data_IF_031351881715
#
_entry.id   IF_031351881715
#
_cell.length_a   1.000
_cell.length_b   1.000
_cell.length_c   1.000
_cell.angle_alpha   90.00
_cell.angle_beta   90.00
_cell.angle_gamma   90.00
#
_symmetry.space_group_name_H-M   'P 1'
#
loop_
_entity.id
_entity.type
_entity.pdbx_description
1 polymer ?
#
# COMPACT_ATOMS: atom_id res chain seq x y z
N UNK A 1 19.87 -21.88 36.50
CA UNK A 1 18.88 -20.97 36.28
C UNK A 1 19.08 -19.60 35.23
N UNK A 2 18.76 -19.64 33.95
CA UNK A 2 19.05 -19.09 32.94
C UNK A 2 17.96 -17.48 33.59
N UNK A 3 18.64 -16.59 33.40
CA UNK A 3 18.24 -15.12 33.95
C UNK A 3 17.14 -14.97 32.32
N UNK A 4 15.55 -14.70 32.80
CA UNK A 4 14.56 -14.44 31.92
C UNK A 4 14.71 -13.30 31.91
N UNK A 5 15.60 -12.31 30.81
CA UNK A 5 15.47 -11.68 30.54
C UNK A 5 14.56 -10.35 29.44
N UNK A 6 13.52 -10.49 30.33
CA UNK A 6 11.79 -10.12 30.13
C UNK A 6 12.14 -8.45 29.69
N UNK A 7 12.54 -8.01 29.03
CA UNK A 7 12.63 -6.03 27.96
C UNK A 7 11.00 -6.01 28.64
N UNK A 8 11.39 -4.99 29.79
CA UNK A 8 10.08 -4.61 30.49
C UNK A 8 9.69 -3.24 29.23
N UNK A 9 8.50 -3.09 28.71
CA UNK A 9 7.89 -1.87 27.89
C UNK A 9 8.09 -1.01 28.90
N UNK A 10 8.86 0.28 29.02
CA UNK A 10 8.37 1.27 29.41
C UNK A 10 7.79 2.35 29.08
N UNK A 11 6.58 2.36 29.20
CA UNK A 11 5.31 3.75 28.44
C UNK A 11 6.45 4.92 29.45
N UNK A 12 6.72 5.81 28.64
CA UNK A 12 7.64 7.30 29.00
C UNK A 12 6.26 7.99 29.48
N UNK A 13 6.11 7.92 30.66
CA UNK A 13 4.97 8.93 31.25
C UNK A 13 6.23 10.32 32.08
N UNK A 14 5.61 11.14 31.39
CA UNK A 14 6.36 12.54 31.71
C UNK A 14 6.77 13.43 30.42
N UNK A 15 7.52 15.20 30.49
CA UNK A 15 8.01 15.44 29.75
C UNK A 15 9.25 14.73 29.62
N UNK A 16 9.48 14.39 28.20
CA UNK A 16 11.92 14.27 27.65
C UNK A 16 12.06 15.00 28.34
N UNK A 17 13.28 14.70 28.59
CA UNK A 17 14.57 15.38 29.00
C UNK A 17 15.09 15.53 27.16
N UNK A 18 15.84 16.50 27.15
CA UNK A 18 16.15 17.42 25.92
C UNK A 18 16.82 16.17 25.10
N UNK A 19 17.65 15.56 25.50
CA UNK A 19 18.23 14.23 24.82
C UNK A 19 17.72 13.10 24.05
N UNK A 20 15.99 13.05 24.95
CA UNK A 20 15.20 11.89 24.36
C UNK A 20 14.12 12.57 23.69
N UNK A 21 14.06 13.90 23.86
CA UNK A 21 13.55 15.00 22.76
C UNK A 21 13.97 14.70 21.55
N UNK A 22 15.43 15.11 21.40
CA UNK A 22 16.35 15.29 20.36
C UNK A 22 15.88 13.50 19.24
N UNK A 23 16.82 12.52 19.98
CA UNK A 23 16.14 11.64 19.50
C UNK A 23 14.38 11.00 18.73
N UNK A 24 13.51 11.42 19.55
CA UNK A 24 12.65 10.90 19.29
C UNK A 24 12.30 11.97 17.82
N UNK A 25 12.52 13.02 17.96
CA UNK A 25 12.55 13.68 16.74
C UNK A 25 13.03 13.54 15.59
N UNK A 26 14.55 12.67 15.61
CA UNK A 26 15.55 12.23 14.71
C UNK A 26 14.80 11.01 14.27
N UNK A 27 14.47 10.43 15.05
CA UNK A 27 13.61 9.05 14.74
C UNK A 27 12.68 9.02 13.54
N UNK A 28 11.25 9.97 14.36
CA UNK A 28 10.15 10.81 13.24
C UNK A 28 10.35 11.36 12.13
N UNK A 29 11.47 12.32 11.82
CA UNK A 29 12.33 12.57 10.74
C UNK A 29 12.31 11.71 9.92
N UNK A 30 13.56 10.69 10.38
CA UNK A 30 13.69 9.26 9.47
C UNK A 30 12.69 8.48 9.17
N UNK A 31 11.91 8.37 10.17
CA UNK A 31 10.21 7.56 9.86
C UNK A 31 9.43 8.30 8.21
N UNK A 32 9.54 9.62 8.73
CA UNK A 32 8.56 10.00 7.76
C UNK A 32 9.47 10.25 6.38
N UNK A 33 11.02 10.75 6.05
CA UNK A 33 11.49 10.27 5.11
C UNK A 33 11.53 9.23 4.18
N UNK A 34 11.40 7.66 4.87
CA UNK A 34 11.19 6.17 4.51
C UNK A 34 10.26 6.16 3.85
N UNK A 35 9.00 6.70 4.52
CA UNK A 35 7.74 6.65 4.19
C UNK A 35 7.19 7.19 2.89
N UNK A 36 7.81 9.02 2.65
CA UNK A 36 7.95 9.41 1.54
C UNK A 36 8.59 9.01 0.56
N UNK A 37 9.97 8.17 0.92
CA UNK A 37 10.39 7.71 -0.49
C UNK A 37 9.72 6.48 -1.31
N UNK A 38 9.04 5.34 0.03
CA UNK A 38 8.10 4.54 -0.73
C UNK A 38 7.12 5.11 -1.26
N UNK A 39 6.31 5.91 -0.57
CA UNK A 39 5.64 6.90 -1.75
C UNK A 39 5.89 6.89 -2.99
N UNK A 40 6.92 7.98 -3.13
CA UNK A 40 7.64 8.30 -4.33
C UNK A 40 7.99 6.99 -5.35
N UNK A 41 8.41 6.03 -4.98
CA UNK A 41 8.92 4.86 -5.51
C UNK A 41 7.74 4.10 -6.01
N UNK A 42 6.44 3.32 -4.97
CA UNK A 42 5.32 3.26 -5.53
C UNK A 42 4.71 4.13 -6.60
N UNK A 43 4.62 5.53 -6.57
CA UNK A 43 3.54 6.49 -6.97
C UNK A 43 4.17 6.28 -8.37
N UNK A 44 5.67 6.23 -8.88
CA UNK A 44 6.19 6.66 -10.26
C UNK A 44 6.37 5.39 -10.93
N UNK A 45 5.51 4.16 -10.48
CA UNK A 45 5.83 2.72 -10.99
C UNK A 45 4.47 1.90 -11.53
N UNK A 46 4.10 1.94 -12.50
CA UNK A 46 2.92 1.84 -12.99
C UNK A 46 2.74 -0.17 -12.28
N UNK A 47 3.58 -0.91 -12.39
CA UNK A 47 3.87 -2.10 -11.85
C UNK A 47 3.40 -2.65 -10.56
N UNK A 48 2.91 -1.62 -9.34
CA UNK A 48 2.49 -0.79 -8.38
C UNK A 48 0.97 -0.98 -7.83
N UNK A 49 0.67 -0.48 -8.76
CA UNK A 49 -0.86 -0.01 -9.30
C UNK A 49 -2.16 -0.70 -8.89
N UNK A 50 -2.27 -2.20 -9.09
CA UNK A 50 -2.81 -2.86 -9.07
C UNK A 50 -2.73 -3.44 -7.24
N UNK A 51 -1.75 -3.57 -6.72
CA UNK A 51 -1.77 -4.28 -5.75
C UNK A 51 -2.06 -2.39 -4.57
N UNK A 52 -1.88 -1.64 -5.24
CA UNK A 52 -2.03 0.02 -4.39
C UNK A 52 -3.77 0.04 -4.37
N UNK A 53 -4.61 -0.29 -5.29
CA UNK A 53 -5.91 0.08 -5.94
C UNK A 53 -6.17 -1.18 -4.91
N UNK A 54 -5.64 -1.84 -4.69
CA UNK A 54 -6.19 -3.41 -3.60
C UNK A 54 -6.02 -3.60 -2.24
N UNK A 55 -5.04 -2.28 -2.03
CA UNK A 55 -4.25 -2.22 -0.62
C UNK A 55 -3.75 -3.60 -0.60
N UNK A 56 -2.77 -4.24 -1.41
CA UNK A 56 -2.35 -5.30 -0.93
C UNK A 56 -0.92 -5.15 -0.62
N UNK A 57 -0.73 -4.95 0.73
CA UNK A 57 0.44 -4.60 1.57
C UNK A 57 1.13 -5.62 1.12
N UNK A 58 0.85 -7.11 1.42
CA UNK A 58 1.53 -8.61 1.35
C UNK A 58 1.98 -9.19 -0.19
N UNK A 59 2.17 -8.22 -1.19
CA UNK A 59 2.35 -7.99 -2.36
C UNK A 59 4.10 -8.64 -2.47
N UNK A 60 4.27 -9.72 -2.84
CA UNK A 60 5.55 -10.05 -3.17
C UNK A 60 6.23 -8.47 -3.78
N UNK A 61 6.18 -8.15 -4.85
CA UNK A 61 6.71 -6.31 -5.35
C UNK A 61 7.63 -5.78 -4.19
N UNK A 62 5.69 -5.29 -3.06
CA UNK A 62 6.22 -4.50 -2.25
C UNK A 62 6.68 -5.05 -1.46
N UNK A 63 6.91 -6.31 -0.93
CA UNK A 63 7.91 -6.62 0.29
C UNK A 63 9.51 -6.59 -0.17
N UNK A 64 9.57 -6.89 -1.96
CA UNK A 64 11.04 -6.85 -2.37
C UNK A 64 11.49 -5.33 -1.98
N UNK A 65 11.00 -4.66 -2.72
CA UNK A 65 11.14 -2.85 -2.61
C UNK A 65 11.15 -2.50 -0.91
N UNK A 66 10.69 -2.93 0.06
CA UNK A 66 10.99 -2.66 1.61
C UNK A 66 12.54 -2.93 1.55
N UNK A 67 12.90 -4.67 1.57
CA UNK A 67 14.09 -5.36 1.56
C UNK A 67 15.21 -4.58 0.97
N UNK A 68 15.19 -3.93 -0.44
CA UNK A 68 15.90 -3.19 -0.91
C UNK A 68 16.44 -1.68 -0.41
N UNK A 69 15.73 -1.60 0.13
CA UNK A 69 15.55 0.07 0.99
C UNK A 69 16.20 -0.07 2.44
N UNK A 70 16.43 -1.05 2.90
CA UNK A 70 16.39 -1.45 4.07
C UNK A 70 18.10 -0.97 4.93
N UNK A 71 18.64 -1.08 3.59
CA UNK A 71 20.61 -0.84 4.24
C UNK A 71 20.64 0.67 3.97
N UNK A 72 19.57 1.27 3.53
CA UNK A 72 19.43 2.58 3.11
C UNK A 72 19.61 3.41 4.49
N UNK A 73 18.99 3.26 5.30
CA UNK A 73 18.40 4.08 6.90
C UNK A 73 18.83 2.23 8.17
N UNK A 74 18.66 4.05 9.11
CA UNK A 74 19.54 3.26 10.45
C UNK A 74 17.88 3.09 11.48
N UNK A 75 16.74 2.92 10.35
CA UNK A 75 15.61 2.54 11.44
C UNK A 75 15.33 0.95 11.39
N UNK A 76 15.62 0.57 12.71
CA UNK A 76 14.96 -1.11 12.73
C UNK A 76 13.90 -2.05 12.27
N UNK A 77 14.01 -2.61 11.90
CA UNK A 77 12.97 -3.58 10.85
C UNK A 77 11.68 -3.39 11.07
N UNK A 78 10.95 -3.43 12.21
CA UNK A 78 9.65 -3.68 12.37
C UNK A 78 9.28 -1.70 12.04
N UNK A 79 10.22 -0.68 12.07
CA UNK A 79 9.69 0.57 11.59
C UNK A 79 9.95 0.82 9.94
N UNK A 80 10.67 0.25 9.60
CA UNK A 80 10.55 -0.48 8.21
C UNK A 80 9.46 -0.82 7.70
N UNK A 81 9.07 -1.75 7.84
CA UNK A 81 8.04 -2.67 7.40
C UNK A 81 7.08 -1.97 7.93
N UNK A 82 7.04 -0.81 8.95
CA UNK A 82 5.29 -0.07 9.05
C UNK A 82 5.53 0.88 8.30
N UNK A 83 6.40 1.50 8.01
CA UNK A 83 6.83 2.61 7.02
C UNK A 83 5.78 2.16 5.09
N UNK A 84 6.36 1.02 5.08
CA UNK A 84 6.06 0.41 3.42
C UNK A 84 4.70 0.37 3.82
N UNK A 85 4.19 -0.81 4.77
CA UNK A 85 3.01 -0.60 5.03
C UNK A 85 1.37 0.48 5.34
N UNK A 86 2.02 1.46 5.89
CA UNK A 86 1.43 2.63 5.94
C UNK A 86 1.61 3.87 4.51
N UNK A 87 2.74 3.65 4.04
CA UNK A 87 3.02 4.09 2.34
C UNK A 87 1.78 3.70 1.79
N UNK A 88 1.59 2.34 1.62
CA UNK A 88 0.24 1.54 0.80
C UNK A 88 -1.11 1.90 1.04
N UNK A 89 -1.28 1.86 2.42
CA UNK A 89 -2.12 2.22 2.76
C UNK A 89 -2.59 4.16 2.88
N UNK A 90 -1.87 4.96 2.93
CA UNK A 90 -1.78 6.50 2.15
C UNK A 90 -2.21 6.11 1.00
N UNK A 91 -1.27 5.81 -0.41
CA UNK A 91 -1.67 5.63 -1.65
C UNK A 91 -3.09 4.97 -1.76
N UNK A 92 -3.17 4.11 -1.12
CA UNK A 92 -4.41 3.18 -1.84
C UNK A 92 -5.40 4.22 -1.31
N UNK A 93 -5.47 4.95 -0.27
CA UNK A 93 -6.26 6.06 0.10
C UNK A 93 -6.78 7.08 -0.77
N UNK A 94 -5.66 7.32 -1.13
CA UNK A 94 -5.55 8.37 -2.38
C UNK A 94 -6.00 8.00 -3.69
N UNK A 95 -5.63 6.83 -4.00
CA UNK A 95 -6.19 6.01 -5.44
C UNK A 95 -7.47 6.36 -5.40
N UNK A 96 -8.01 5.46 -4.12
CA UNK A 96 -9.56 5.65 -3.81
C UNK A 96 -10.88 6.77 -4.11
N UNK A 97 -10.02 7.93 -3.54
CA UNK A 97 -10.44 9.45 -3.94
C UNK A 97 -10.64 9.87 -4.96
N UNK A 98 -9.47 9.61 -5.78
CA UNK A 98 -9.39 10.05 -7.33
C UNK A 98 -10.26 8.81 -8.02
N UNK A 99 -10.88 7.70 -7.77
CA UNK A 99 -11.51 6.85 -8.19
C UNK A 99 -12.87 7.52 -7.97
N UNK A 100 -13.27 7.60 -6.98
CA UNK A 100 -14.15 8.15 -6.63
C UNK A 100 -14.57 9.41 -7.41
N UNK A 101 -13.89 10.36 -7.04
CA UNK A 101 -14.32 11.70 -7.86
C UNK A 101 -14.18 11.53 -9.76
N UNK A 102 -13.63 10.65 -10.15
CA UNK A 102 -13.33 10.25 -11.47
C UNK A 102 -14.73 9.49 -11.78
N UNK A 103 -15.20 8.43 -10.55
CA UNK A 103 -17.00 8.10 -11.28
C UNK A 103 -17.72 8.68 -10.77
N UNK A 104 -17.86 9.77 -10.05
CA UNK A 104 -18.73 11.06 -9.88
C UNK A 104 -19.02 11.62 -11.27
N UNK A 105 -17.88 12.19 -11.48
CA UNK A 105 -17.60 12.60 -13.17
C UNK A 105 -18.36 11.94 -13.79
N UNK A 106 -17.95 11.02 -14.43
CA UNK A 106 -18.41 10.40 -15.61
C UNK A 106 -19.78 9.62 -15.00
N UNK A 107 -20.45 9.12 -13.76
CA UNK A 107 -21.86 8.76 -14.02
C UNK A 107 -22.66 9.92 -14.43
N UNK A 108 -22.40 11.39 -14.77
CA UNK A 108 -23.19 12.67 -14.76
C UNK A 108 -22.88 12.64 -16.50
N UNK A 109 -21.62 12.25 -17.67
CA UNK A 109 -21.28 12.71 -18.53
C UNK A 109 -21.25 11.60 -19.15
N UNK A 110 -20.82 10.42 -18.88
CA UNK A 110 -20.89 9.31 -20.16
C UNK A 110 -21.32 7.71 -19.21
N UNK A 111 -22.48 7.51 -19.08
CA UNK A 111 -22.75 5.89 -18.47
C UNK A 111 -22.36 4.57 -18.82
N UNK A 112 -21.45 4.88 -20.40
CA UNK A 112 -20.79 3.88 -21.28
C UNK A 112 -19.26 3.43 -20.57
N UNK A 113 -18.74 4.16 -20.06
CA UNK A 113 -17.43 4.06 -19.48
C UNK A 113 -17.23 3.84 -17.84
N UNK A 114 -19.13 4.01 -16.74
CA UNK A 114 -18.70 3.35 -15.78
C UNK A 114 -18.21 2.27 -15.01
N UNK A 115 -18.11 1.09 -15.93
CA UNK A 115 -17.45 -0.17 -15.96
C UNK A 115 -16.50 0.05 -15.52
N UNK A 116 -15.32 0.48 -16.79
CA UNK A 116 -13.98 0.77 -16.34
C UNK A 116 -13.28 1.29 -15.25
N UNK A 117 -14.15 2.42 -14.49
CA UNK A 117 -13.99 3.33 -13.36
C UNK A 117 -14.50 2.38 -11.85
N UNK A 118 -15.20 1.90 -12.04
CA UNK A 118 -16.06 0.74 -10.82
C UNK A 118 -15.31 0.02 -10.86
N UNK A 119 -14.31 -0.64 -11.53
CA UNK A 119 -13.97 -2.06 -11.25
C UNK A 119 -12.37 -1.54 -11.02
N UNK A 120 -11.88 -2.40 -10.12
CA UNK A 120 -10.42 -1.88 -10.28
C UNK A 120 -9.41 -2.43 -11.02
N UNK A 121 -9.71 -3.57 -11.41
CA UNK A 121 -9.02 -4.43 -12.78
C UNK A 121 -8.93 -3.94 -14.18
N UNK A 122 -10.60 -2.98 -14.30
CA UNK A 122 -10.46 -2.53 -15.85
C UNK A 122 -10.15 -1.20 -15.20
N UNK A 123 -9.91 -0.62 -14.61
CA UNK A 123 -9.32 0.70 -13.81
C UNK A 123 -7.77 0.60 -13.77
N UNK A 124 -7.38 -0.46 -13.47
CA UNK A 124 -6.12 -0.46 -13.88
C UNK A 124 -5.56 -1.27 -15.12
N UNK A 125 -6.18 -1.71 -15.94
CA UNK A 125 -5.92 -1.96 -17.27
C UNK A 125 -5.70 -0.79 -18.16
N UNK A 126 -6.99 0.17 -17.95
CA UNK A 126 -6.73 1.08 -18.61
C UNK A 126 -5.73 2.49 -18.40
N UNK A 127 -5.52 2.52 -17.12
CA UNK A 127 -4.42 3.55 -17.05
C UNK A 127 -3.47 2.78 -17.49
N UNK A 128 -2.95 0.95 -17.93
CA UNK A 128 -1.48 0.42 -18.10
C UNK A 128 -1.88 0.75 -19.62
N UNK A 129 -2.99 0.91 -20.32
CA UNK A 129 -2.83 0.91 -21.55
C UNK A 129 -3.32 -0.65 -22.26
N UNK A 130 -3.66 -1.74 -21.14
CA UNK A 130 -3.54 -3.27 -20.90
C UNK A 130 -5.28 -3.80 -21.79
N UNK A 131 -5.21 -4.95 -22.51
CA UNK A 131 -6.01 -5.27 -23.82
C UNK A 131 -7.09 -5.52 -22.05
N UNK A 132 -8.16 -4.58 -22.43
CA UNK A 132 -8.93 -4.90 -21.53
C UNK A 132 -10.47 -5.98 -21.59
N UNK A 133 -10.60 -6.39 -23.24
CA UNK A 133 -10.88 -8.05 -23.03
C UNK A 133 -10.32 -9.20 -22.89
N UNK A 134 -8.63 -9.03 -22.91
CA UNK A 134 -8.44 -10.12 -21.76
C UNK A 134 -8.35 -10.19 -20.52
N UNK A 135 -8.55 -8.70 -19.76
CA UNK A 135 -8.55 -8.66 -18.32
C UNK A 135 -10.00 -9.40 -17.87
N UNK A 136 -11.34 -8.80 -19.21
CA UNK A 136 -12.59 -9.60 -18.58
C UNK A 136 -12.54 -10.45 -18.57
N UNK A 137 -12.00 -11.64 -19.68
CA UNK A 137 -12.32 -13.01 -19.47
C UNK A 137 -11.51 -13.49 -18.38
N UNK A 138 -10.18 -13.09 -17.98
CA UNK A 138 -9.47 -13.57 -17.35
C UNK A 138 -10.30 -13.73 -15.79
N UNK A 139 -11.09 -12.56 -15.61
CA UNK A 139 -11.94 -12.06 -14.55
C UNK A 139 -13.19 -13.38 -14.24
N UNK A 140 -14.03 -13.30 -15.31
CA UNK A 140 -14.71 -13.83 -15.65
C UNK A 140 -14.68 -15.61 -15.63
N UNK A 141 -13.79 -16.22 -15.89
CA UNK A 141 -12.80 -17.63 -15.70
C UNK A 141 -12.81 -17.86 -14.33
N UNK A 142 -12.18 -17.15 -13.79
CA UNK A 142 -11.85 -16.74 -12.36
C UNK A 142 -13.12 -16.78 -11.26
N UNK A 143 -14.12 -16.02 -11.77
CA UNK A 143 -15.59 -16.14 -11.52
C UNK A 143 -16.46 -17.64 -11.40
N UNK A 144 -16.03 -17.87 -12.52
CA UNK A 144 -17.00 -19.43 -12.87
C UNK A 144 -16.05 -20.64 -12.20
N UNK A 145 -14.48 -20.39 -12.08
CA UNK A 145 -13.72 -21.45 -10.89
C UNK A 145 -14.13 -21.37 -9.47
N UNK A 146 -14.53 -19.96 -8.88
CA UNK A 146 -14.94 -20.67 -7.34
C UNK A 146 -16.43 -20.47 -7.37
N UNK A 147 -17.49 -20.57 -8.25
CA UNK A 147 -18.26 -20.73 -7.97
C UNK A 147 -18.41 -22.55 -8.30
N UNK A 148 -17.93 -23.47 -9.28
CA UNK A 148 -17.21 -24.09 -9.29
C UNK A 148 -17.01 -25.31 -7.86
N UNK A 149 -16.01 -24.46 -7.34
CA UNK A 149 -15.36 -24.56 -5.70
C UNK A 149 -16.08 -24.49 -4.66
N UNK A 150 -17.59 -23.69 -4.51
CA UNK A 150 -18.25 -23.66 -4.08
C UNK A 150 -19.55 -25.12 -3.60
N UNK A 151 -19.59 -25.32 -4.85
CA UNK A 151 -20.54 -26.63 -5.15
C UNK A 151 -19.95 -28.23 -4.86
N UNK A 152 -19.04 -28.11 -4.18
CA UNK A 152 -17.92 -29.08 -3.87
C UNK A 152 -18.21 -29.48 -2.37
#
# INVERSE_FOLDING_TARGET
MGKNDRKKSVFLFGKPTKNKLERLIETEQAYTNLMNRFIKEMANDSKYYLDLMNNNKQAPKIRVLEKSVRHTHQLGSAYGQNAIDQAVSLLHNHFMQIKNNLYGYIFHHDEGIIPYVSFISLLNASVQDENELAVLRALQQSTKNKQAAKNL
#
